data_IF_961419425070
#
_entry.id   IF_961419425070
#
_cell.length_a   1.000
_cell.length_b   1.000
_cell.length_c   1.000
_cell.angle_alpha   90.00
_cell.angle_beta   90.00
_cell.angle_gamma   90.00
#
_symmetry.space_group_name_H-M   'P 1'
#
loop_
_entity.id
_entity.type
_entity.pdbx_description
1 polymer ?
#
# COMPACT_ATOMS: atom_id res chain seq x y z
N UNK A 1 -29.78 -24.62 20.23
CA UNK A 1 -30.20 -23.80 19.53
C UNK A 1 -29.14 -22.83 19.25
N UNK A 2 -28.47 -22.50 18.37
CA UNK A 2 -28.33 -21.60 17.34
C UNK A 2 -27.27 -20.31 18.07
N UNK A 3 -26.25 -20.23 17.36
CA UNK A 3 -25.87 -19.77 16.02
C UNK A 3 -24.14 -19.65 16.33
N UNK A 4 -23.51 -20.06 15.21
CA UNK A 4 -22.84 -19.50 13.57
C UNK A 4 -21.51 -19.06 14.31
N UNK A 5 -20.25 -20.38 14.22
CA UNK A 5 -19.16 -20.23 13.25
C UNK A 5 -18.64 -19.12 12.74
N UNK A 6 -17.96 -18.03 13.01
CA UNK A 6 -17.21 -16.72 12.44
C UNK A 6 -16.01 -17.26 11.96
N UNK A 7 -15.84 -18.11 11.17
CA UNK A 7 -14.87 -18.57 10.19
C UNK A 7 -14.56 -17.65 9.31
N UNK A 8 -14.02 -16.23 9.58
CA UNK A 8 -13.34 -15.36 8.86
C UNK A 8 -11.73 -15.61 8.45
N UNK A 9 -11.00 -16.41 7.96
CA UNK A 9 -10.53 -16.11 6.30
C UNK A 9 -10.07 -14.71 6.63
N UNK A 10 -9.15 -14.50 7.25
CA UNK A 10 -8.20 -13.27 7.11
C UNK A 10 -6.71 -14.03 6.86
N UNK A 11 -6.48 -14.89 5.52
CA UNK A 11 -5.70 -15.43 5.46
C UNK A 11 -5.83 -15.82 3.74
N UNK A 12 -5.50 -14.26 2.69
CA UNK A 12 -5.59 -14.24 1.30
C UNK A 12 -5.59 -12.88 0.82
N UNK A 13 -3.89 -12.22 1.62
CA UNK A 13 -3.74 -11.21 0.71
C UNK A 13 -2.09 -10.93 1.39
N UNK A 14 -1.01 -12.15 1.47
CA UNK A 14 -0.03 -12.32 1.46
C UNK A 14 0.39 -13.19 0.22
N UNK A 15 -0.29 -13.21 -0.80
CA UNK A 15 0.34 -13.92 -2.38
C UNK A 15 0.60 -13.08 -3.00
N UNK A 16 0.86 -11.83 -2.67
CA UNK A 16 1.69 -10.98 -3.88
C UNK A 16 3.12 -10.59 -3.75
N UNK A 17 3.78 -11.17 -2.84
CA UNK A 17 5.13 -10.57 -2.50
C UNK A 17 6.19 -12.33 -3.37
N UNK A 18 5.43 -13.10 -3.75
CA UNK A 18 6.09 -14.51 -3.99
C UNK A 18 7.06 -14.21 -5.38
N UNK A 19 7.23 -12.84 -5.89
CA UNK A 19 8.65 -12.88 -7.27
C UNK A 19 8.99 -11.37 -7.01
N UNK A 20 9.55 -11.21 -6.12
CA UNK A 20 10.82 -9.66 -5.94
C UNK A 20 11.93 -11.41 -6.48
N UNK A 21 12.34 -11.64 -7.82
CA UNK A 21 13.57 -12.10 -8.23
C UNK A 21 14.40 -11.24 -7.83
N UNK A 22 15.36 -12.03 -7.72
CA UNK A 22 16.90 -11.69 -7.84
C UNK A 22 17.21 -11.21 -9.26
N UNK A 23 17.20 -10.11 -9.66
CA UNK A 23 17.60 -9.89 -10.85
C UNK A 23 17.91 -7.85 -9.94
N UNK A 24 19.57 -7.98 -10.31
CA UNK A 24 20.01 -6.72 -9.87
C UNK A 24 19.94 -5.71 -10.94
N UNK A 25 18.67 -4.98 -10.79
CA UNK A 25 18.24 -4.27 -12.01
C UNK A 25 17.04 -3.40 -11.03
N UNK A 26 18.02 -2.10 -11.14
CA UNK A 26 17.60 -0.97 -9.80
C UNK A 26 16.00 -0.51 -10.78
N UNK A 27 15.78 -1.23 -12.01
CA UNK A 27 14.51 -0.94 -12.70
C UNK A 27 13.20 -0.54 -11.53
N UNK A 28 13.13 -1.72 -11.14
CA UNK A 28 11.67 -2.41 -10.09
C UNK A 28 11.77 -1.70 -8.63
N UNK A 29 11.00 -0.83 -8.32
CA UNK A 29 11.42 -0.12 -6.87
C UNK A 29 9.71 -0.38 -6.14
N UNK A 30 9.60 -0.59 -4.88
CA UNK A 30 8.24 -0.81 -4.13
C UNK A 30 7.88 0.25 -3.13
N UNK A 31 7.26 0.72 -3.18
CA UNK A 31 6.73 2.12 -1.77
C UNK A 31 5.32 1.30 -1.62
N UNK A 32 5.79 1.75 -0.14
CA UNK A 32 4.14 1.53 0.53
C UNK A 32 3.81 2.87 1.27
N UNK A 33 2.31 2.92 0.84
CA UNK A 33 1.72 4.61 1.00
C UNK A 33 0.71 4.52 2.36
N UNK A 34 1.06 4.82 2.96
CA UNK A 34 -0.04 4.80 4.19
C UNK A 34 -1.12 6.08 4.23
N UNK A 35 -2.32 5.73 4.13
CA UNK A 35 -3.28 7.18 4.01
C UNK A 35 -3.74 7.01 5.44
N UNK A 36 -4.25 8.36 6.49
CA UNK A 36 -4.41 7.74 7.10
C UNK A 36 -5.59 9.63 7.56
N UNK A 37 -6.84 8.98 7.76
CA UNK A 37 -7.84 9.91 7.86
C UNK A 37 -8.28 10.43 9.09
N UNK A 38 -8.42 11.12 9.03
CA UNK A 38 -8.52 12.46 10.19
C UNK A 38 -10.03 11.90 11.24
N UNK A 39 -10.80 11.30 10.93
CA UNK A 39 -11.91 11.05 11.45
C UNK A 39 -11.95 9.35 11.15
N UNK A 40 -11.05 8.84 10.74
CA UNK A 40 -11.27 7.42 10.85
C UNK A 40 -9.75 6.62 11.68
N UNK A 41 -10.14 5.70 12.49
CA UNK A 41 -8.69 5.34 13.27
C UNK A 41 -8.06 4.32 12.63
N UNK A 42 -7.90 3.47 11.37
CA UNK A 42 -7.63 2.39 10.89
C UNK A 42 -7.13 3.50 9.71
N UNK A 43 -5.49 3.38 9.19
CA UNK A 43 -5.26 3.56 8.10
C UNK A 43 -5.32 2.58 7.13
N UNK A 44 -5.34 3.17 5.96
CA UNK A 44 -4.90 2.29 4.70
C UNK A 44 -3.46 2.07 3.99
N UNK A 45 -3.25 1.09 3.68
CA UNK A 45 -1.83 0.79 3.26
C UNK A 45 -1.86 0.06 1.78
N UNK A 46 -1.29 1.25 0.78
CA UNK A 46 -0.97 0.29 -0.50
C UNK A 46 0.18 0.12 -0.78
N UNK A 47 0.37 -1.07 -1.26
CA UNK A 47 1.54 -1.33 -1.58
C UNK A 47 1.64 -1.41 -3.04
N UNK A 48 2.93 -0.46 -3.44
CA UNK A 48 3.08 0.25 -5.13
C UNK A 48 4.51 -0.75 -5.51
N UNK A 49 4.58 -1.24 -6.66
CA UNK A 49 5.88 -1.91 -6.78
C UNK A 49 5.38 -1.92 -8.55
N UNK A 50 6.44 -1.78 -9.01
CA UNK A 50 6.78 -2.02 -10.66
C UNK A 50 7.82 -1.11 -11.28
N UNK A 51 7.92 -0.67 -12.44
CA UNK A 51 8.97 0.34 -12.87
C UNK A 51 9.09 1.33 -12.70
N UNK A 52 10.00 2.15 -12.00
CA UNK A 52 10.93 2.99 -11.10
C UNK A 52 9.95 4.16 -12.07
N UNK A 53 9.60 4.22 -13.10
CA UNK A 53 9.26 6.06 -13.05
C UNK A 53 7.59 5.76 -13.29
N UNK A 54 6.95 5.06 -13.39
CA UNK A 54 5.42 4.35 -12.85
C UNK A 54 5.51 4.60 -11.26
N UNK A 55 6.13 4.25 -10.78
CA UNK A 55 6.07 3.83 -9.11
C UNK A 55 6.26 5.13 -8.23
N UNK A 56 7.45 6.13 -8.81
CA UNK A 56 7.89 7.67 -8.73
C UNK A 56 6.53 8.27 -8.92
N UNK A 57 5.73 8.51 -9.70
CA UNK A 57 4.50 9.17 -10.41
C UNK A 57 3.70 9.05 -9.98
N UNK A 58 3.10 7.80 -9.41
CA UNK A 58 1.80 7.26 -8.71
C UNK A 58 2.45 7.73 -6.95
N UNK A 59 3.40 7.58 -6.79
CA UNK A 59 3.95 7.87 -5.25
C UNK A 59 3.48 9.46 -5.44
N UNK A 60 4.56 10.11 -6.39
CA UNK A 60 3.67 11.59 -6.41
C UNK A 60 2.31 11.87 -6.44
N UNK A 61 1.58 11.66 -7.08
CA UNK A 61 0.58 11.91 -6.88
C UNK A 61 -0.08 11.12 -5.66
N UNK A 62 -0.12 10.17 -5.42
CA UNK A 62 -0.92 9.88 -3.44
C UNK A 62 -0.51 11.25 -3.07
N UNK A 63 0.69 11.38 -2.54
CA UNK A 63 1.47 12.64 -1.89
C UNK A 63 0.79 14.06 -2.42
N UNK A 64 0.82 13.99 -3.27
CA UNK A 64 -0.12 15.49 -3.63
C UNK A 64 -1.79 15.43 -3.42
N UNK A 65 -2.34 14.33 -3.67
CA UNK A 65 -4.09 14.09 -2.92
C UNK A 65 -3.75 14.19 -1.37
N UNK A 66 -2.61 13.95 -0.75
CA UNK A 66 -2.74 14.11 0.64
C UNK A 66 -1.89 15.62 0.93
N UNK A 67 -1.72 16.25 0.19
CA UNK A 67 -1.69 17.57 0.44
C UNK A 67 -2.68 18.38 0.26
N UNK A 68 -3.33 18.02 -0.94
CA UNK A 68 -4.90 18.85 -1.29
C UNK A 68 -5.77 18.97 -1.07
N UNK A 69 -5.91 18.01 0.51
CA UNK A 69 -6.96 17.33 1.54
C UNK A 69 -6.95 18.14 2.80
N UNK A 70 -7.71 18.18 3.32
CA UNK A 70 -7.66 18.62 4.82
C UNK A 70 -7.72 17.46 5.94
N UNK A 71 -8.32 16.66 5.27
CA UNK A 71 -9.06 15.61 5.54
C UNK A 71 -8.12 14.18 5.63
N UNK A 72 -7.18 13.76 4.82
CA UNK A 72 -5.90 12.95 4.75
C UNK A 72 -4.72 13.20 4.79
N UNK A 73 -3.88 12.54 5.20
CA UNK A 73 -2.79 12.80 5.51
C UNK A 73 -1.75 11.12 4.62
N UNK A 74 -1.14 11.49 3.98
CA UNK A 74 -0.58 10.29 3.06
C UNK A 74 1.25 10.31 3.20
N UNK A 75 1.73 9.02 3.64
CA UNK A 75 2.91 9.17 3.90
C UNK A 75 3.41 7.92 2.85
N UNK A 76 4.30 7.81 1.95
CA UNK A 76 4.59 6.88 1.33
C UNK A 76 6.48 6.44 1.90
N UNK A 77 6.60 5.59 2.02
CA UNK A 77 7.78 4.81 2.55
C UNK A 77 8.39 3.80 1.47
N UNK A 78 9.89 3.94 1.06
CA UNK A 78 10.16 2.93 -0.48
C UNK A 78 10.89 1.57 0.92
N UNK A 79 10.17 0.75 0.22
CA UNK A 79 10.67 -0.60 0.61
C UNK A 79 11.99 -1.42 0.00
N UNK A 80 12.56 -2.27 0.66
CA UNK A 80 14.11 -2.90 -0.35
C UNK A 80 13.58 -4.00 -0.61
#
# INVERSE_FOLDING_TARGET
>A
MKLITKVFIVACICVVCLSCSKDDDDSNMCYECTITYKNWATPDIIPICGEKTYVEAMVKNYENEGKASDDITVRCVRKK
#
